data_IF_482440166031
#
_entry.id   IF_482440166031
#
_cell.length_a   1.000
_cell.length_b   1.000
_cell.length_c   1.000
_cell.angle_alpha   90.00
_cell.angle_beta   90.00
_cell.angle_gamma   90.00
#
_symmetry.space_group_name_H-M   'P 1'
#
loop_
_entity.id
_entity.type
_entity.pdbx_description
1 polymer ?
#
# COMPACT_ATOMS: atom_id res chain seq x y z
N UNK A 1 -29.95 5.75 7.44
CA UNK A 1 -28.95 6.73 6.49
C UNK A 1 -27.79 6.51 6.78
N UNK A 2 -27.31 5.33 7.40
CA UNK A 2 -25.85 4.66 7.28
C UNK A 2 -25.12 3.61 6.80
N UNK A 3 -26.40 3.09 5.89
CA UNK A 3 -26.00 2.06 4.92
C UNK A 3 -24.95 2.63 3.98
N UNK A 4 -25.40 3.21 3.26
CA UNK A 4 -24.46 3.96 1.87
C UNK A 4 -22.86 4.23 2.41
N UNK A 5 -22.65 4.95 3.17
CA UNK A 5 -21.29 5.39 3.92
C UNK A 5 -20.48 3.65 4.03
N UNK A 6 -21.22 2.91 5.09
CA UNK A 6 -21.01 1.76 5.36
C UNK A 6 -20.93 0.58 3.99
N UNK A 7 -21.40 0.47 3.30
CA UNK A 7 -21.45 -0.07 2.03
C UNK A 7 -19.90 0.48 0.86
N UNK A 8 -19.60 1.90 1.04
CA UNK A 8 -18.53 2.58 0.79
C UNK A 8 -17.63 2.33 0.90
N UNK A 9 -17.19 2.27 2.44
CA UNK A 9 -16.27 1.90 3.26
C UNK A 9 -15.75 0.48 3.07
N UNK A 10 -16.92 -0.24 2.69
CA UNK A 10 -16.68 -1.86 2.63
C UNK A 10 -16.25 -1.97 1.32
N UNK A 11 -16.90 -1.38 0.62
CA UNK A 11 -16.21 -1.77 -1.26
C UNK A 11 -14.79 -1.23 -1.15
N UNK A 12 -14.50 0.17 -0.91
CA UNK A 12 -13.15 0.76 -0.75
C UNK A 12 -12.22 -0.06 -0.26
N UNK A 13 -12.45 -0.31 1.12
CA UNK A 13 -11.24 -1.44 1.88
C UNK A 13 -11.51 -3.10 0.97
N UNK A 14 -12.73 -3.83 0.41
CA UNK A 14 -12.63 -4.60 -0.38
C UNK A 14 -11.73 -4.82 -1.51
N UNK A 15 -11.97 -3.77 -2.33
CA UNK A 15 -11.15 -3.07 -3.34
C UNK A 15 -9.47 -3.30 -3.17
N UNK A 16 -9.20 -2.56 -1.99
CA UNK A 16 -7.72 -1.95 -1.54
C UNK A 16 -7.26 -3.88 -1.16
N UNK A 17 -7.44 -4.83 -0.68
CA UNK A 17 -7.83 -5.84 0.12
C UNK A 17 -7.76 -6.94 -0.72
N UNK A 18 -9.06 -7.51 -1.19
CA UNK A 18 -9.29 -8.68 -1.70
C UNK A 18 -8.60 -9.04 -2.73
N UNK A 19 -8.29 -7.95 -3.35
CA UNK A 19 -7.21 -7.92 -4.13
C UNK A 19 -5.99 -8.67 -3.84
N UNK A 20 -5.93 -9.86 -4.08
CA UNK A 20 -4.38 -10.48 -3.25
C UNK A 20 -3.67 -10.41 -4.56
N UNK A 21 -3.02 -9.47 -4.17
CA UNK A 21 -1.48 -8.88 -5.12
C UNK A 21 -0.94 -10.35 -5.62
N UNK A 22 -0.65 -10.27 -6.90
CA UNK A 22 -0.05 -11.46 -7.50
C UNK A 22 1.22 -12.11 -6.79
N UNK A 23 2.08 -11.20 -6.58
CA UNK A 23 3.44 -11.78 -5.23
C UNK A 23 2.58 -12.22 -3.68
N UNK A 24 1.36 -12.09 -3.08
CA UNK A 24 1.03 -12.46 -1.76
C UNK A 24 0.36 -13.68 -2.22
N UNK A 25 0.10 -13.83 -3.18
CA UNK A 25 -0.92 -14.96 -3.91
C UNK A 25 -0.03 -16.87 -4.04
N UNK A 26 1.32 -15.98 -4.70
CA UNK A 26 2.10 -16.45 -5.05
C UNK A 26 3.35 -17.28 -3.84
N UNK A 27 3.85 -16.19 -2.88
CA UNK A 27 3.74 -16.58 -1.42
C UNK A 27 3.05 -17.70 -1.09
N UNK A 28 1.68 -17.59 -0.84
CA UNK A 28 0.37 -18.45 -0.27
C UNK A 28 0.70 -19.82 -1.02
N UNK A 29 1.24 -19.61 -2.25
CA UNK A 29 0.88 -21.22 -3.32
C UNK A 29 1.92 -22.18 -2.78
N UNK A 30 2.93 -21.39 -2.33
CA UNK A 30 4.63 -21.73 -2.12
C UNK A 30 4.22 -22.29 -0.91
N UNK A 31 3.94 -21.27 0.07
CA UNK A 31 3.65 -21.95 1.42
C UNK A 31 2.57 -23.54 1.62
N UNK A 32 1.32 -23.15 1.20
CA UNK A 32 0.42 -24.75 0.64
C UNK A 32 1.56 -25.41 0.37
N UNK A 33 2.10 -25.29 -0.72
CA UNK A 33 2.52 -26.45 -1.29
C UNK A 33 4.10 -26.71 -0.47
N UNK A 34 4.56 -26.66 0.47
CA UNK A 34 5.46 -26.23 1.47
C UNK A 34 6.78 -26.44 0.63
N UNK A 35 7.10 -26.12 -0.35
CA UNK A 35 8.11 -25.66 -1.25
C UNK A 35 8.83 -24.77 -0.83
N UNK A 36 9.65 -23.93 -0.44
CA UNK A 36 10.44 -22.88 -0.40
C UNK A 36 9.95 -21.81 0.62
N UNK A 37 9.23 -22.33 1.73
CA UNK A 37 8.14 -21.48 2.44
C UNK A 37 9.02 -20.09 2.82
N UNK A 38 10.06 -20.39 3.58
CA UNK A 38 10.66 -19.38 4.35
C UNK A 38 11.92 -18.89 3.52
N UNK A 39 12.52 -19.05 2.17
CA UNK A 39 13.34 -18.11 1.36
C UNK A 39 12.05 -17.43 0.58
N UNK A 40 10.88 -17.57 -0.36
CA UNK A 40 10.23 -17.02 -1.16
C UNK A 40 9.88 -15.76 -0.26
N UNK A 41 9.15 -15.92 0.74
CA UNK A 41 8.38 -14.77 1.68
C UNK A 41 9.82 -13.59 2.74
N UNK A 42 10.68 -14.39 2.50
CA UNK A 42 12.12 -13.40 3.43
C UNK A 42 12.51 -12.58 1.50
N UNK A 43 12.62 -13.43 0.06
CA UNK A 43 12.97 -12.43 -0.75
C UNK A 43 11.90 -11.81 -1.48
N UNK A 44 10.42 -11.40 -1.22
CA UNK A 44 9.84 -10.27 -1.16
C UNK A 44 9.77 -9.80 -0.19
N UNK A 45 10.01 -9.90 0.81
CA UNK A 45 9.62 -9.00 2.43
C UNK A 45 10.98 -7.95 2.30
N UNK A 46 12.20 -8.44 1.80
CA UNK A 46 13.50 -7.93 1.79
C UNK A 46 13.16 -6.89 0.68
N UNK A 47 12.65 -7.10 -0.47
CA UNK A 47 12.57 -6.28 -1.75
C UNK A 47 11.40 -5.40 -1.52
N UNK A 48 10.59 -5.80 -1.20
CA UNK A 48 9.62 -4.88 -0.28
C UNK A 48 10.16 -3.68 0.90
N UNK A 49 10.74 -4.15 1.20
CA UNK A 49 11.78 -3.31 2.76
C UNK A 49 12.47 -2.08 1.80
N UNK A 50 13.67 -2.72 0.71
CA UNK A 50 14.53 -1.70 -0.10
C UNK A 50 13.59 -1.09 -1.28
N UNK A 51 12.68 -1.20 -1.67
CA UNK A 51 11.33 -0.73 -2.26
C UNK A 51 10.62 0.52 -1.74
N UNK A 52 10.40 0.28 -0.77
CA UNK A 52 10.08 1.44 0.37
C UNK A 52 10.66 2.33 0.93
N UNK A 53 11.79 1.81 1.32
CA UNK A 53 13.09 2.94 1.80
C UNK A 53 14.17 2.99 0.69
N UNK A 54 13.83 2.82 -0.75
CA UNK A 54 14.60 3.76 -1.52
C UNK A 54 13.57 5.01 -2.08
N UNK A 55 12.39 4.54 -2.06
CA UNK A 55 10.85 4.88 -2.16
C UNK A 55 11.00 6.64 -0.70
N UNK A 56 11.34 5.73 0.41
CA UNK A 56 11.18 7.23 1.18
C UNK A 56 12.11 8.04 1.50
N UNK A 57 13.44 7.66 1.12
CA UNK A 57 14.83 8.48 0.99
C UNK A 57 15.15 9.39 -0.27
N UNK A 58 14.60 8.60 -1.99
CA UNK A 58 14.39 9.47 -2.86
C UNK A 58 13.32 10.48 -2.98
N UNK A 59 11.64 10.01 -2.16
CA UNK A 59 10.71 11.12 -1.91
C UNK A 59 10.94 11.84 -1.15
N UNK A 60 10.91 11.69 0.10
CA UNK A 60 11.11 12.01 1.10
C UNK A 60 12.30 12.86 1.09
N UNK A 61 13.32 12.85 0.49
CA UNK A 61 14.37 13.86 0.36
C UNK A 61 14.43 15.03 -0.40
N UNK A 62 13.76 14.52 -1.48
CA UNK A 62 13.11 15.22 -2.68
C UNK A 62 11.81 16.50 -2.12
N UNK A 63 10.96 15.96 -1.33
CA UNK A 63 10.00 17.10 -0.44
C UNK A 63 10.50 17.64 0.20
N UNK A 64 12.07 17.62 1.06
CA UNK A 64 11.51 17.82 2.27
C UNK A 64 13.05 19.61 1.34
N UNK A 65 13.19 19.25 0.28
CA UNK A 65 13.94 20.34 -0.30
C UNK A 65 12.97 21.72 -1.20
N UNK A 66 11.56 21.06 -1.29
CA UNK A 66 10.71 22.04 -1.57
C UNK A 66 9.42 22.17 -0.79
N UNK A 67 9.28 23.03 0.33
CA UNK A 67 7.60 23.19 1.24
C UNK A 67 6.66 23.15 0.71
N UNK A 68 6.56 23.81 -0.71
CA UNK A 68 5.29 24.14 -1.44
C UNK A 68 4.76 22.59 -1.70
N UNK A 69 5.70 21.51 -2.37
CA UNK A 69 4.84 20.33 -3.05
C UNK A 69 4.26 19.76 -1.50
N UNK A 70 4.92 19.39 -0.23
CA UNK A 70 4.74 18.85 0.60
C UNK A 70 3.44 19.61 1.12
N UNK A 71 2.87 20.76 1.04
CA UNK A 71 2.15 21.67 1.07
C UNK A 71 0.98 21.18 -0.39
N UNK A 72 0.95 20.71 -0.96
CA UNK A 72 0.26 20.40 -2.10
C UNK A 72 -0.09 18.54 -1.57
N UNK A 73 1.08 18.18 -1.26
CA UNK A 73 0.32 16.81 -1.03
C UNK A 73 -0.11 16.75 0.05
N UNK A 74 -0.22 17.64 1.16
CA UNK A 74 -1.35 17.56 2.36
C UNK A 74 -2.53 17.62 2.06
N UNK A 75 -2.83 18.76 1.07
CA UNK A 75 -3.94 19.23 0.15
C UNK A 75 -4.59 17.95 -0.53
N UNK A 76 -3.47 17.54 -0.99
CA UNK A 76 -3.96 16.07 -1.61
C UNK A 76 -4.99 15.16 -1.43
N UNK A 77 -4.31 15.12 0.08
CA UNK A 77 -4.53 13.97 1.28
C UNK A 77 -6.05 14.42 1.89
N UNK A 78 -6.35 15.59 2.03
CA UNK A 78 -7.45 16.37 2.53
C UNK A 78 -8.24 15.96 1.74
N UNK A 79 -7.97 16.56 0.44
CA UNK A 79 -9.13 16.64 -0.64
C UNK A 79 -9.60 15.02 -0.94
N UNK A 80 -8.66 13.82 -0.78
CA UNK A 80 -8.78 12.30 -1.11
C UNK A 80 -9.75 11.98 0.26
N UNK A 81 -9.19 12.15 1.71
CA UNK A 81 -10.04 12.29 2.53
C UNK A 81 -11.32 12.88 2.51
N UNK A 82 -11.66 13.88 1.94
CA UNK A 82 -12.63 14.53 1.85
C UNK A 82 -13.81 13.67 0.67
N UNK A 83 -13.34 13.15 -0.54
CA UNK A 83 -13.69 12.17 -1.28
C UNK A 83 -14.28 10.86 -0.88
N UNK A 84 -12.83 10.03 -0.24
CA UNK A 84 -13.47 8.53 0.04
C UNK A 84 -13.41 8.53 1.28
N UNK A 85 -13.67 9.16 2.38
CA UNK A 85 -14.18 9.14 3.85
C UNK A 85 -15.18 9.23 3.71
#
# INVERSE_FOLDING_TARGET
MLIIPYLKGFAAGAGLIIAIGAQNAFVLSQGIRRRYTFIIPLICSLSDAVLITAGILGVGGFFSSRPELMKWAGWGGAAFLSFYG
#
